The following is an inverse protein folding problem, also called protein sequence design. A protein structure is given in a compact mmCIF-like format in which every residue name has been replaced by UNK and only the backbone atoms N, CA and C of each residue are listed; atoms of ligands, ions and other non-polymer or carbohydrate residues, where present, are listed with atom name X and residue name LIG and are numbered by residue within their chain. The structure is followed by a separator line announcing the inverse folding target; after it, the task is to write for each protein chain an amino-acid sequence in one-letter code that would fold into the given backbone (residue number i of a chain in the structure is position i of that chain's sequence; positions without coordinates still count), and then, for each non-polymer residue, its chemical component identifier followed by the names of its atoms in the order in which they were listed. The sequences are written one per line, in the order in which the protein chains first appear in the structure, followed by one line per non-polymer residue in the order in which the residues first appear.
data_IF_034510456332
#
_entry.id   IF_034510456332
#
_cell.length_a   1.000
_cell.length_b   1.000
_cell.length_c   1.000
_cell.angle_alpha   90.00
_cell.angle_beta   90.00
_cell.angle_gamma   90.00
#
_symmetry.space_group_name_H-M   'P 1'
#
loop_
_entity.id
_entity.type
_entity.pdbx_description
1 polymer ?
#
# COMPACT_ATOMS: atom_id res chain seq x y z
N UNK A 1 -0.99 24.38 5.35
CA UNK A 1 -0.76 23.88 6.47
C UNK A 1 -0.52 22.26 6.64
N UNK A 2 -0.30 21.37 6.12
CA UNK A 2 -0.23 20.11 6.45
C UNK A 2 -0.06 19.48 7.44
N UNK A 3 -1.62 19.22 8.07
CA UNK A 3 -1.81 18.22 9.22
C UNK A 3 -1.03 17.05 9.35
N UNK A 4 0.34 16.93 9.96
CA UNK A 4 0.98 15.76 10.25
C UNK A 4 -0.19 14.26 10.82
N UNK A 5 -0.24 13.65 9.63
CA UNK A 5 -0.77 12.58 9.68
C UNK A 5 -0.48 11.63 10.72
N UNK A 6 -1.20 11.42 11.57
CA UNK A 6 -0.59 10.30 12.72
C UNK A 6 -0.47 8.73 12.61
N UNK A 7 0.38 8.25 12.03
CA UNK A 7 0.01 7.03 10.98
C UNK A 7 -0.40 5.59 12.22
N UNK A 8 0.00 5.92 13.78
CA UNK A 8 -0.44 4.54 14.34
C UNK A 8 -2.13 4.41 14.55
N UNK A 9 -2.65 6.00 14.30
CA UNK A 9 -4.05 5.95 14.24
C UNK A 9 -4.63 5.95 13.48
N UNK A 10 -3.59 6.23 11.98
CA UNK A 10 -4.65 6.30 11.24
C UNK A 10 -4.85 4.47 10.30
N UNK A 11 -3.33 3.68 11.25
CA UNK A 11 -3.81 2.14 10.60
C UNK A 11 -4.90 1.35 11.63
N UNK A 12 -4.90 2.00 12.74
CA UNK A 12 -5.79 1.99 13.66
C UNK A 12 -7.25 1.89 13.38
N UNK A 13 -7.40 2.63 12.65
CA UNK A 13 -8.43 3.50 12.28
C UNK A 13 -9.12 2.09 10.51
N UNK A 14 -8.03 2.09 10.01
CA UNK A 14 -7.80 1.26 8.66
C UNK A 14 -8.20 -0.21 9.05
N UNK A 15 -7.60 -0.78 10.41
CA UNK A 15 -8.29 -2.10 11.19
C UNK A 15 -9.66 -1.90 10.93
N UNK A 16 -10.28 -1.19 11.61
CA UNK A 16 -11.88 -1.38 12.03
C UNK A 16 -12.64 -0.31 10.57
N UNK A 17 -12.22 -0.12 9.61
CA UNK A 17 -13.35 -0.44 8.34
C UNK A 17 -13.78 -1.40 8.18
N UNK A 18 -15.13 -1.42 7.89
CA UNK A 18 -16.25 -2.12 7.36
C UNK A 18 -15.64 -2.43 6.03
N UNK A 19 -15.32 -1.47 5.08
CA UNK A 19 -15.50 -1.40 3.70
C UNK A 19 -14.29 -0.26 3.34
N UNK A 20 -13.71 -0.30 1.98
CA UNK A 20 -12.69 0.29 1.57
C UNK A 20 -11.36 0.27 2.25
N UNK A 21 -11.18 -1.09 3.02
CA UNK A 21 -10.15 -1.76 3.89
C UNK A 21 -8.92 -1.59 3.07
N UNK A 22 -8.40 -1.28 2.02
CA UNK A 22 -6.75 -0.56 1.86
C UNK A 22 -6.52 1.03 1.48
N UNK A 23 -5.64 1.13 1.86
CA UNK A 23 -4.79 2.99 1.78
C UNK A 23 -3.27 2.60 1.32
N UNK A 24 -3.02 3.91 1.33
CA UNK A 24 -1.69 4.21 0.72
C UNK A 24 -1.16 5.20 1.18
N UNK A 25 0.16 4.96 2.01
CA UNK A 25 0.98 6.41 1.86
C UNK A 25 2.00 6.44 1.16
N UNK A 26 2.32 7.72 0.27
CA UNK A 26 2.93 8.02 -0.09
C UNK A 26 4.13 9.14 0.76
N UNK A 27 5.62 7.92 0.50
CA UNK A 27 6.99 8.63 0.84
C UNK A 27 8.05 9.40 0.17
N UNK A 28 8.01 10.50 0.25
CA UNK A 28 9.25 10.92 -0.27
C UNK A 28 10.75 10.62 -0.58
N UNK A 29 10.93 9.70 0.75
CA UNK A 29 12.06 9.11 0.42
C UNK A 29 12.08 7.77 0.41
N UNK A 30 13.07 7.15 -0.54
CA UNK A 30 12.87 5.82 -0.78
C UNK A 30 13.84 5.17 0.21
N UNK A 31 14.97 5.79 0.76
CA UNK A 31 15.80 5.03 1.29
C UNK A 31 15.28 5.34 2.90
N UNK A 32 15.36 4.05 3.79
CA UNK A 32 14.62 3.90 4.48
C UNK A 32 13.11 3.58 4.95
N UNK A 33 12.58 3.54 3.92
CA UNK A 33 11.02 3.38 3.77
C UNK A 33 10.49 1.85 3.93
N UNK A 34 11.60 0.95 3.62
CA UNK A 34 11.39 -0.13 4.50
C UNK A 34 11.39 -0.64 5.87
N UNK A 35 12.14 0.13 6.57
CA UNK A 35 12.28 -0.06 7.82
C UNK A 35 11.17 0.65 8.62
N UNK A 36 11.14 2.19 7.80
CA UNK A 36 9.67 2.88 8.57
C UNK A 36 8.18 1.99 8.36
N UNK A 37 8.53 1.23 7.42
CA UNK A 37 7.00 0.90 7.04
C UNK A 37 7.28 -1.04 8.27
N UNK A 38 8.49 -1.73 8.27
CA UNK A 38 8.32 -2.35 9.35
C UNK A 38 8.62 -1.45 10.77
N UNK A 39 8.67 -0.47 11.31
CA UNK A 39 9.12 -0.14 12.72
C UNK A 39 6.92 0.35 12.87
N UNK A 40 6.55 1.08 12.18
CA UNK A 40 4.74 1.26 11.64
C UNK A 40 4.15 -0.43 11.99
N UNK A 41 4.34 -1.21 11.66
CA UNK A 41 3.71 -2.30 11.62
C UNK A 41 4.02 -3.08 12.98
N UNK A 42 5.25 -2.58 13.96
CA UNK A 42 5.73 -3.18 15.21
C UNK A 42 4.99 -2.22 16.43
N UNK A 43 4.31 -1.36 15.73
CA UNK A 43 3.52 0.17 16.47
C UNK A 43 2.08 -0.49 17.11
N UNK A 44 1.82 -0.98 15.77
CA UNK A 44 0.49 -1.25 15.10
C UNK A 44 -0.27 -2.44 15.42
N UNK A 45 0.55 -3.31 15.65
CA UNK A 45 0.26 -4.99 15.80
C UNK A 45 -0.20 -5.64 14.74
N UNK A 46 0.63 -4.95 13.75
CA UNK A 46 0.29 -4.83 12.04
C UNK A 46 1.50 -6.12 11.94
N UNK A 47 1.37 -6.70 10.57
CA UNK A 47 2.53 -7.44 9.76
C UNK A 47 2.96 -6.59 9.01
N UNK A 48 4.38 -7.00 8.44
CA UNK A 48 5.01 -6.31 7.35
C UNK A 48 5.53 -6.98 6.32
N UNK A 49 5.37 -6.72 5.23
CA UNK A 49 6.12 -7.66 4.13
C UNK A 49 6.69 -6.39 3.00
N UNK A 50 8.00 -7.00 2.90
CA UNK A 50 8.34 -6.04 1.22
C UNK A 50 8.42 -6.78 0.51
N UNK A 51 8.18 -6.28 -0.95
CA UNK A 51 7.48 -7.57 -2.16
C UNK A 51 9.07 -7.77 -2.99
N UNK A 52 9.66 -6.55 -3.04
CA UNK A 52 11.18 -6.14 -3.44
C UNK A 52 12.25 -7.74 -3.05
N UNK A 53 11.96 -7.85 -1.60
CA UNK A 53 13.03 -8.91 -0.72
C UNK A 53 11.99 -10.48 -1.26
N UNK A 54 10.43 -10.25 -1.01
CA UNK A 54 9.88 -11.42 -1.49
C UNK A 54 10.70 -12.29 -2.56
N UNK A 55 10.17 -11.43 -3.58
CA UNK A 55 10.24 -11.91 -5.06
C UNK A 55 11.67 -12.25 -5.12
N UNK A 56 12.81 -11.58 -5.02
CA UNK A 56 14.35 -11.52 -4.68
C UNK A 56 14.45 -12.91 -4.14
N UNK A 57 13.91 -13.47 -3.17
CA UNK A 57 14.05 -14.95 -2.51
C UNK A 57 13.32 -15.80 -3.11
N UNK A 58 12.05 -15.38 -4.02
CA UNK A 58 11.46 -16.72 -4.14
C UNK A 58 11.70 -17.24 -5.68
N UNK A 59 12.24 -17.76 -6.59
CA UNK A 59 12.46 -18.19 -7.37
C UNK A 59 11.34 -17.77 -8.47
N UNK A 60 9.70 -18.52 -8.01
CA UNK A 60 8.64 -18.99 -8.62
C UNK A 60 8.25 -17.59 -8.63
N UNK A 61 8.45 -16.52 -8.03
CA UNK A 61 7.48 -15.18 -8.01
C UNK A 61 8.67 -14.45 -9.11
N UNK A 62 9.87 -14.25 -8.75
CA UNK A 62 10.85 -13.62 -9.61
C UNK A 62 10.32 -13.72 -10.93
N UNK A 63 10.30 -15.11 -11.52
CA UNK A 63 10.02 -15.68 -12.88
C UNK A 63 8.89 -15.41 -13.11
N UNK A 64 8.27 -15.11 -12.34
CA UNK A 64 6.64 -14.54 -12.98
C UNK A 64 6.37 -13.38 -12.62
N UNK A 65 7.42 -12.56 -12.71
CA UNK A 65 7.30 -10.83 -12.52
C UNK A 65 6.18 -10.42 -13.24
N UNK A 66 6.05 -10.67 -14.37
CA UNK A 66 5.12 -10.04 -15.47
C UNK A 66 3.98 -10.63 -15.80
N UNK A 67 3.25 -11.30 -14.72
CA UNK A 67 2.08 -12.29 -14.77
C UNK A 67 1.39 -11.02 -13.01
N UNK A 68 2.49 -10.44 -12.74
CA UNK A 68 1.58 -9.98 -11.78
C UNK A 68 1.02 -8.62 -12.22
N UNK A 69 0.16 -8.26 -12.83
CA UNK A 69 -0.85 -7.27 -12.90
C UNK A 69 -0.93 -6.75 -11.54
N UNK A 70 -1.89 -5.27 -11.43
CA UNK A 70 -2.50 -4.64 -10.50
C UNK A 70 -3.42 -5.68 -10.03
N UNK A 71 -4.56 -6.17 -10.08
CA UNK A 71 -5.23 -7.13 -9.76
C UNK A 71 -4.54 -8.39 -9.38
N UNK A 72 -3.72 -9.03 -9.69
CA UNK A 72 -3.28 -10.23 -9.26
C UNK A 72 -2.14 -10.07 -7.98
N UNK A 73 -1.80 -8.90 -8.06
CA UNK A 73 -1.26 -8.35 -6.45
C UNK A 73 -2.20 -8.27 -5.49
N UNK A 74 -3.36 -7.83 -5.79
CA UNK A 74 -4.02 -8.27 -4.90
C UNK A 74 -4.70 -9.66 -4.65
N UNK A 75 -5.21 -10.04 -5.30
CA UNK A 75 -5.36 -11.32 -5.02
C UNK A 75 -4.09 -12.38 -4.66
N UNK A 76 -2.60 -12.22 -4.46
CA UNK A 76 -1.37 -12.75 -4.17
C UNK A 76 -1.44 -11.96 -2.56
N UNK A 77 -2.27 -10.89 -2.54
CA UNK A 77 -2.03 -10.03 -1.22
C UNK A 77 -3.14 -10.87 0.16
N UNK A 78 -4.38 -11.41 -0.58
CA UNK A 78 -5.01 -11.69 0.45
C UNK A 78 -5.01 -13.39 0.68
N UNK A 79 -5.43 -13.24 2.09
CA UNK A 79 -5.37 -14.16 3.34
C UNK A 79 -3.32 -14.17 3.62
N UNK A 80 -2.57 -13.23 3.34
CA UNK A 80 -1.51 -13.58 3.30
C UNK A 80 -1.21 -13.03 4.96
N UNK A 81 -2.12 -12.59 5.69
CA UNK A 81 -1.76 -12.05 7.08
C UNK A 81 -2.57 -12.66 7.90
N UNK A 82 -2.38 -12.51 9.07
CA UNK A 82 -3.19 -13.16 10.09
C UNK A 82 -3.43 -11.58 10.72
N UNK A 83 -2.74 -11.11 11.05
CA UNK A 83 -2.96 -9.39 11.10
C UNK A 83 -4.06 -8.65 11.10
N UNK A 84 -4.43 -7.56 11.45
CA UNK A 84 -5.80 -6.71 10.81
C UNK A 84 -5.55 -6.28 9.85
N UNK A 85 -3.93 -5.77 9.66
CA UNK A 85 -3.76 -4.75 8.39
C UNK A 85 -1.93 -5.59 8.02
N UNK A 86 -1.55 -5.95 7.17
CA UNK A 86 -0.33 -5.96 6.29
C UNK A 86 0.24 -4.75 5.35
N UNK A 87 0.86 -4.22 5.60
CA UNK A 87 1.73 -3.20 5.36
C UNK A 87 2.56 -4.05 4.28
N UNK A 88 2.65 -3.11 3.21
CA UNK A 88 3.53 -3.54 2.02
C UNK A 88 4.11 -2.39 1.55
N UNK A 89 5.32 -2.48 1.38
CA UNK A 89 6.03 -2.08 0.67
C UNK A 89 7.45 -2.59 -0.24
N UNK A 90 8.08 -1.84 -0.84
CA UNK A 90 8.83 -2.17 -1.89
C UNK A 90 8.00 -2.61 -3.37
N UNK A 91 6.75 -2.13 -4.01
CA UNK A 91 6.27 -2.48 -4.98
C UNK A 91 6.67 -1.74 -6.34
N UNK A 92 7.46 -0.98 -6.02
CA UNK A 92 8.00 -0.31 -7.08
C UNK A 92 8.53 -0.84 -8.34
N UNK A 93 8.91 -1.84 -8.31
CA UNK A 93 9.79 -2.27 -9.40
C UNK A 93 8.72 -3.47 -9.84
N UNK A 94 7.11 -4.07 -9.09
CA UNK A 94 6.13 -4.39 -9.87
C UNK A 94 4.84 -3.09 -10.87
N UNK A 95 5.29 -1.44 -9.91
CA UNK A 95 4.68 -0.95 -10.88
C UNK A 95 5.28 -0.16 -12.19
N UNK A 96 6.96 -0.52 -12.11
CA UNK A 96 7.56 -0.69 -13.03
C UNK A 96 7.40 -1.37 -14.21
N UNK A 97 6.85 -2.40 -14.20
CA UNK A 97 6.53 -3.48 -15.06
C UNK A 97 4.65 -2.94 -15.48
N UNK A 98 4.33 -2.82 -15.28
CA UNK A 98 2.66 -1.84 -15.57
C UNK A 98 2.89 -0.65 -16.34
N UNK A 99 4.43 0.11 -16.22
CA UNK A 99 4.77 1.34 -17.68
C UNK A 99 4.16 0.99 -19.08
N UNK A 100 3.34 1.80 -19.27
CA UNK A 100 3.06 1.59 -20.71
C UNK A 100 1.58 0.87 -21.05
N UNK A 101 1.05 0.39 -19.41
CA UNK A 101 -0.63 0.50 -19.35
C UNK A 101 -1.22 1.87 -19.22
N UNK A 102 -1.94 2.09 -20.14
CA UNK A 102 -2.51 3.47 -20.18
C UNK A 102 -3.66 3.85 -18.89
N UNK A 103 -3.77 2.62 -18.03
CA UNK A 103 -5.02 2.44 -16.45
C UNK A 103 -5.02 1.91 -15.40
N UNK A 104 -3.08 1.90 -15.34
CA UNK A 104 -2.52 1.17 -14.63
C UNK A 104 -2.90 1.67 -12.80
N UNK A 105 -2.63 2.88 -13.15
CA UNK A 105 -2.84 4.15 -12.11
C UNK A 105 -4.12 3.96 -11.68
N UNK A 106 -5.07 4.24 -12.39
CA UNK A 106 -6.53 4.04 -12.27
C UNK A 106 -7.11 2.99 -11.46
N UNK A 107 -6.81 1.66 -12.03
CA UNK A 107 -6.97 0.25 -11.91
C UNK A 107 -6.45 -0.04 -10.60
N UNK A 108 -5.04 0.03 -9.90
CA UNK A 108 -4.78 0.43 -8.42
C UNK A 108 -5.51 1.04 -7.68
N UNK A 109 -5.68 2.57 -7.93
CA UNK A 109 -6.53 2.95 -6.76
C UNK A 109 -7.81 2.99 -7.06
N UNK A 110 -8.54 2.20 -8.27
CA UNK A 110 -10.09 1.63 -7.87
C UNK A 110 -9.62 0.28 -7.10
N UNK A 111 -8.81 -0.03 -6.94
CA UNK A 111 -8.71 -1.96 -6.38
C UNK A 111 -8.48 -1.61 -5.02
N UNK A 112 -7.58 -0.24 -4.38
CA UNK A 112 -7.47 -0.28 -3.02
C UNK A 112 -8.63 0.82 -2.55
N UNK A 113 -10.00 1.64 -3.61
CA UNK A 113 -10.78 1.73 -3.18
C UNK A 113 -11.66 0.85 -2.53
N UNK A 114 -11.85 -0.22 -3.59
CA UNK A 114 -12.58 -1.18 -3.28
C UNK A 114 -12.49 -2.67 -2.35
N UNK A 115 -11.34 -2.80 -2.11
CA UNK A 115 -10.68 -4.00 -1.23
C UNK A 115 -11.70 -3.78 -0.29
N UNK A 116 -12.11 -5.13 -0.25
CA UNK A 116 -13.06 -5.45 1.29
C UNK A 116 -13.01 -6.77 1.36
N UNK A 117 -12.04 -7.42 1.22
CA UNK A 117 -11.42 -8.15 2.05
C UNK A 117 -10.36 -8.48 3.08
N UNK A 118 -9.76 -9.78 3.36
CA UNK A 118 -9.05 -9.61 4.57
C UNK A 118 -7.46 -9.97 3.95
N UNK A 119 -6.01 -9.82 4.91
CA UNK A 119 -6.45 -8.30 5.81
C UNK A 119 -6.56 -6.97 5.33
N UNK A 120 -6.76 -6.16 5.85
CA UNK A 120 -6.67 -4.84 5.46
C UNK A 120 -5.22 -4.65 5.01
N UNK A 121 -5.59 -3.19 3.89
CA UNK A 121 -3.81 -3.45 3.31
C UNK A 121 -3.42 -2.09 3.15
N UNK A 122 -2.26 -1.85 4.03
CA UNK A 122 -1.65 -0.31 3.46
C UNK A 122 -0.20 -0.51 2.77
N UNK A 123 -0.54 0.08 1.39
CA UNK A 123 0.91 0.13 0.40
C UNK A 123 1.82 1.39 0.87
N UNK A 124 2.80 1.82 1.32
CA UNK A 124 3.94 2.38 1.25
C UNK A 124 4.82 1.83 0.18
N UNK A 125 4.48 3.54 -0.46
CA UNK A 125 4.98 3.62 -1.94
C UNK A 125 5.98 4.89 -2.10
N UNK A 126 6.91 4.78 -2.88
CA UNK A 126 7.44 6.35 -3.53
C UNK A 126 6.60 7.30 -3.74
N UNK A 127 6.28 8.61 -3.26
CA UNK A 127 5.36 9.77 -4.08
C UNK A 127 4.96 9.68 -5.69
N UNK A 128 3.93 9.45 -5.92
CA UNK A 128 3.26 9.23 -7.27
C UNK A 128 2.37 10.35 -7.43
N UNK A 129 2.97 11.72 -8.29
CA UNK A 129 2.18 12.67 -8.07
C UNK A 129 0.60 12.30 -9.17
N UNK A 130 0.15 11.41 -9.62
CA UNK A 130 -0.87 10.52 -10.52
C UNK A 130 -1.73 10.06 -9.23
N UNK A 131 -1.24 9.42 -8.45
CA UNK A 131 -2.00 8.49 -7.35
C UNK A 131 -2.24 9.64 -6.27
N UNK A 132 -1.27 10.47 -5.97
CA UNK A 132 -1.49 11.38 -4.97
C UNK A 132 -2.60 12.58 -5.27
N UNK A 133 -3.29 12.80 -6.66
CA UNK A 133 -3.93 13.78 -7.47
C UNK A 133 -5.47 12.71 -7.83
N UNK A 134 -5.18 11.61 -7.67
CA UNK A 134 -6.20 10.65 -7.69
C UNK A 134 -8.05 10.81 -7.01
N UNK A 135 -8.56 11.44 -7.89
CA UNK A 135 -10.07 11.36 -7.11
C UNK A 135 -11.05 10.37 -7.20
N UNK A 136 -10.77 9.56 -5.57
CA UNK A 136 -11.48 8.65 -5.00
C UNK A 136 -12.86 8.82 -5.41
N UNK A 137 -13.64 9.85 -5.73
CA UNK A 137 -15.45 10.00 -6.04
C UNK A 137 -15.70 10.24 -4.71
N UNK A 138 -16.85 9.42 -4.58
CA UNK A 138 -18.07 10.02 -3.67
C UNK A 138 -18.50 8.45 -3.22
N UNK A 139 -18.08 7.58 -2.92
CA UNK A 139 -18.54 6.36 -2.79
C UNK A 139 -18.14 6.06 -1.29
N UNK A 140 -17.21 6.32 -1.00
CA UNK A 140 -16.77 6.21 0.78
C UNK A 140 -15.84 7.43 1.21
N UNK A 141 -16.34 8.76 0.92
CA UNK A 141 -16.29 10.17 1.18
C UNK A 141 -15.70 10.26 2.41
N UNK A 142 -15.77 9.09 3.61
CA UNK A 142 -15.57 9.26 5.09
C UNK A 142 -13.82 8.54 5.53
N UNK A 143 -13.70 7.78 4.07
CA UNK A 143 -12.40 7.20 4.52
C UNK A 143 -11.21 8.00 3.48
N UNK A 144 -10.06 8.08 4.51
CA UNK A 144 -8.99 8.33 3.60
C UNK A 144 -8.11 7.26 2.90
N UNK A 145 -7.86 7.22 1.62
CA UNK A 145 -6.97 6.15 0.76
C UNK A 145 -5.72 6.50 0.91
N UNK A 146 -5.23 7.70 0.32
CA UNK A 146 -4.09 8.19 0.05
C UNK A 146 -3.66 9.11 1.41
N UNK A 147 -2.42 9.05 2.11
CA UNK A 147 -1.74 10.07 2.93
C UNK A 147 -0.58 10.13 2.07
N UNK A 148 -0.14 11.66 2.47
CA UNK A 148 1.41 12.22 1.58
C UNK A 148 2.19 12.34 2.90
N UNK A 149 2.94 11.87 3.20
CA UNK A 149 3.60 11.74 4.16
C UNK A 149 5.22 12.02 3.38
N UNK A 150 5.26 13.25 3.79
CA UNK A 150 6.35 14.11 3.59
C UNK A 150 7.59 13.96 4.33
N UNK A 151 8.22 13.77 5.75
CA UNK A 151 8.60 13.41 6.46
C UNK A 151 8.31 11.83 6.80
N UNK A 152 9.39 11.07 6.39
CA UNK A 152 9.83 9.62 6.68
C UNK A 152 10.32 9.40 8.40
N UNK A 153 10.82 10.31 8.52
CA UNK A 153 11.86 10.60 9.87
C UNK A 153 11.13 10.32 11.09
N UNK A 154 9.48 10.92 11.09
CA UNK A 154 8.50 10.93 12.07
C UNK A 154 7.46 9.72 12.25
N UNK A 155 7.62 8.88 12.94
CA UNK A 155 6.25 8.41 13.60
C UNK A 155 6.20 8.30 15.21
#
# INVERSE_FOLDING_TARGET
MSDSVNMIQFVTELARRPKGRAAVVLTYEYEGQKEWAAQLARQTNSEHINLLELFSKDLALSNGIEQFLVRNVFDFLKDRSQAPVLIISGMEFLKATWTGQSNSVEEFASQVQTWNKSPCLLFVLQYDKLLARYDFGQRFRQYTFVVDQKETLAL
#
